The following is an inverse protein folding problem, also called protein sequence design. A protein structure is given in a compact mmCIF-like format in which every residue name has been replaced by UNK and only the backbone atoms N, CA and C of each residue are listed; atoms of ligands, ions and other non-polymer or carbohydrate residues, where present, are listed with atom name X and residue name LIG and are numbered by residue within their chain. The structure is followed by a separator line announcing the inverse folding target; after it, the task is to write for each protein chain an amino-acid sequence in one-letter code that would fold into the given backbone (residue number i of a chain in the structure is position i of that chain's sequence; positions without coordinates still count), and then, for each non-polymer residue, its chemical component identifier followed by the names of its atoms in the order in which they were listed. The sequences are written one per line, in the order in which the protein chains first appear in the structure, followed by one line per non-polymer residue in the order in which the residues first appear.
data_IF_788264344338
#
_entry.id   IF_788264344338
#
_cell.length_a   1.000
_cell.length_b   1.000
_cell.length_c   1.000
_cell.angle_alpha   90.00
_cell.angle_beta   90.00
_cell.angle_gamma   90.00
#
_symmetry.space_group_name_H-M   'P 1'
#
loop_
_entity.id
_entity.type
_entity.pdbx_description
1 polymer ?
#
# COMPACT_ATOMS: atom_id res chain seq x y z
N UNK A 1 14.19 4.12 -20.38
CA UNK A 1 13.99 2.93 -18.87
C UNK A 1 13.18 3.78 -18.43
N UNK A 2 12.08 3.44 -17.44
CA UNK A 2 11.59 4.37 -16.57
C UNK A 2 12.36 3.87 -15.20
N UNK A 3 11.79 4.75 -14.43
CA UNK A 3 12.55 4.13 -12.74
C UNK A 3 11.88 3.37 -12.15
N UNK A 4 10.77 2.91 -12.17
CA UNK A 4 10.12 2.05 -10.84
C UNK A 4 8.89 1.70 -11.25
N UNK A 5 8.00 1.01 -11.62
CA UNK A 5 7.54 -0.23 -11.59
C UNK A 5 6.90 -0.80 -10.76
N UNK A 6 5.60 -0.46 -10.26
CA UNK A 6 4.61 -1.01 -9.48
C UNK A 6 3.44 -2.52 -10.30
N UNK A 7 3.37 -3.40 -9.61
CA UNK A 7 2.43 -4.57 -9.73
C UNK A 7 1.58 -4.67 -8.55
N UNK A 8 0.16 -4.54 -8.79
CA UNK A 8 -0.57 -4.37 -7.76
C UNK A 8 -1.86 -5.38 -7.96
N UNK A 9 -2.68 -6.19 -7.01
CA UNK A 9 -3.81 -6.47 -7.67
C UNK A 9 -4.99 -5.91 -7.18
N UNK A 10 -5.20 -4.70 -6.86
CA UNK A 10 -6.78 -4.23 -7.59
C UNK A 10 -6.60 -2.57 -7.71
N UNK A 11 -7.41 -1.57 -7.84
CA UNK A 11 -7.25 -0.45 -8.01
C UNK A 11 -7.32 0.45 -6.99
N UNK A 12 -7.42 -0.13 -5.18
CA UNK A 12 -7.48 0.25 -3.76
C UNK A 12 -5.96 0.50 -3.61
N UNK A 13 -5.54 -0.17 -3.90
CA UNK A 13 -3.76 0.11 -3.57
C UNK A 13 -2.76 0.56 -4.94
N UNK A 14 -3.50 0.55 -6.15
CA UNK A 14 -2.97 1.40 -6.99
C UNK A 14 -3.23 2.88 -6.55
N UNK A 15 -4.58 3.54 -6.20
CA UNK A 15 -4.95 4.18 -5.84
C UNK A 15 -3.75 4.92 -4.64
N UNK A 16 -3.57 4.03 -3.41
CA UNK A 16 -2.40 4.25 -2.20
C UNK A 16 -1.36 4.75 -2.80
N UNK A 17 -0.80 3.22 -3.60
CA UNK A 17 0.36 4.06 -4.18
C UNK A 17 0.93 5.19 -4.89
N UNK A 18 -0.35 5.44 -5.76
CA UNK A 18 -0.15 6.89 -6.55
C UNK A 18 -0.32 7.89 -5.53
N UNK A 19 -1.14 7.74 -4.79
CA UNK A 19 -1.51 8.75 -3.86
C UNK A 19 0.09 9.05 -2.57
N UNK A 20 0.55 8.29 -2.52
CA UNK A 20 2.04 8.35 -1.66
C UNK A 20 2.60 8.94 -2.51
N UNK A 21 3.12 8.14 -3.74
CA UNK A 21 4.67 8.14 -4.32
C UNK A 21 4.03 9.83 -5.69
N UNK A 22 3.10 10.33 -6.14
CA UNK A 22 2.38 11.33 -6.62
C UNK A 22 2.36 12.69 -5.82
N UNK A 23 3.34 12.71 -4.50
CA UNK A 23 3.47 13.43 -3.53
C UNK A 23 4.50 14.83 -3.49
N UNK A 24 4.40 15.99 -3.84
CA UNK A 24 4.85 17.22 -4.42
C UNK A 24 6.19 16.54 -3.43
N UNK A 25 7.86 17.09 -3.65
CA UNK A 25 9.03 16.61 -3.42
C UNK A 25 8.73 15.46 -2.81
N UNK A 26 8.41 13.90 -2.64
CA UNK A 26 8.17 13.13 -1.84
C UNK A 26 9.41 12.43 -2.07
N UNK A 27 10.63 12.72 -2.47
CA UNK A 27 12.13 11.88 -2.63
C UNK A 27 12.24 13.05 -1.40
N UNK A 28 12.69 14.39 -1.02
CA UNK A 28 12.61 14.73 0.22
C UNK A 28 12.01 14.44 1.87
N UNK A 29 10.73 13.74 1.30
CA UNK A 29 10.10 13.16 2.48
C UNK A 29 10.09 11.60 3.14
N UNK A 30 10.93 10.77 1.32
CA UNK A 30 11.24 9.33 1.50
C UNK A 30 13.16 9.69 2.40
N UNK A 31 13.49 10.61 1.75
CA UNK A 31 15.24 11.06 2.10
C UNK A 31 16.22 10.30 1.26
N UNK A 32 15.73 10.33 0.15
CA UNK A 32 16.69 9.65 -1.34
C UNK A 32 16.39 10.92 -2.64
N UNK A 33 16.94 10.36 -3.41
CA UNK A 33 17.15 11.52 -4.82
C UNK A 33 16.03 11.19 -5.31
N UNK A 34 15.53 12.29 -6.31
CA UNK A 34 14.51 12.19 -7.58
C UNK A 34 14.13 11.40 -8.41
N UNK A 35 13.12 11.19 -8.79
CA UNK A 35 12.84 10.18 -9.22
C UNK A 35 11.72 10.09 -10.26
N UNK A 36 11.88 9.59 -11.60
CA UNK A 36 10.61 9.87 -12.23
C UNK A 36 9.12 8.84 -12.12
N UNK A 37 8.34 9.66 -11.59
CA UNK A 37 6.83 8.48 -11.39
C UNK A 37 5.96 8.91 -12.11
N UNK A 38 4.82 8.38 -12.37
CA UNK A 38 3.54 8.96 -12.87
C UNK A 38 2.51 7.14 -13.04
N UNK A 39 1.76 7.34 -11.95
CA UNK A 39 1.07 6.57 -11.51
C UNK A 39 -0.16 5.68 -12.81
N UNK A 40 -0.23 6.63 -13.39
CA UNK A 40 -1.21 6.16 -14.72
C UNK A 40 -0.27 4.90 -15.30
N UNK A 41 1.12 5.41 -15.93
CA UNK A 41 2.21 4.49 -16.35
C UNK A 41 3.07 3.93 -15.57
N UNK A 42 3.11 3.83 -14.36
CA UNK A 42 4.11 3.25 -13.63
C UNK A 42 3.53 1.97 -12.56
N UNK A 43 2.15 2.41 -12.68
CA UNK A 43 1.74 1.25 -11.58
C UNK A 43 0.57 0.40 -12.91
N UNK A 44 1.05 -1.07 -12.95
CA UNK A 44 0.00 -1.94 -13.35
C UNK A 44 -0.88 -2.60 -12.42
N UNK A 45 -1.80 -2.73 -12.32
CA UNK A 45 -2.75 -3.44 -11.84
C UNK A 45 -3.36 -4.91 -12.69
N UNK A 46 -3.58 -6.16 -12.12
CA UNK A 46 -3.24 -7.42 -12.57
C UNK A 46 -4.68 -7.13 -12.92
N UNK A 47 -5.64 -6.86 -14.03
CA UNK A 47 -6.42 -6.91 -14.68
C UNK A 47 -7.17 -8.05 -14.23
N UNK A 48 -8.58 -8.60 -13.94
CA UNK A 48 -8.79 -10.06 -13.79
C UNK A 48 -8.33 -10.93 -13.13
N UNK A 49 -7.20 -10.53 -12.17
CA UNK A 49 -6.62 -11.52 -11.22
C UNK A 49 -6.78 -10.38 -10.24
N UNK A 50 -7.11 -11.29 -8.60
CA UNK A 50 -7.10 -10.71 -7.82
C UNK A 50 -6.01 -11.22 -6.61
N UNK A 51 -5.78 -10.75 -5.92
CA UNK A 51 -4.48 -11.41 -5.04
C UNK A 51 -3.94 -12.58 -5.41
N UNK A 52 -4.91 -13.90 -4.64
CA UNK A 52 -4.56 -15.13 -5.38
C UNK A 52 -3.82 -15.21 -6.90
N UNK A 53 -4.67 -14.70 -8.02
CA UNK A 53 -4.14 -14.47 -9.18
C UNK A 53 -2.99 -14.15 -9.03
N UNK A 54 -2.46 -12.65 -8.61
CA UNK A 54 -1.03 -12.10 -8.78
C UNK A 54 -0.40 -12.91 -8.24
N UNK A 55 -0.63 -13.68 -7.14
CA UNK A 55 0.83 -14.51 -5.88
C UNK A 55 0.87 -16.06 -6.93
N UNK A 56 -0.04 -16.07 -7.54
CA UNK A 56 0.39 -17.19 -8.89
C UNK A 56 1.26 -16.78 -9.84
N UNK A 57 0.72 -16.06 -10.58
CA UNK A 57 1.41 -15.63 -11.99
C UNK A 57 2.56 -14.53 -12.14
N UNK A 58 2.15 -13.31 -11.00
CA UNK A 58 3.19 -12.53 -11.11
C UNK A 58 4.72 -12.69 -11.99
N UNK A 59 5.38 -13.80 -12.00
CA UNK A 59 6.64 -13.81 -12.93
C UNK A 59 6.32 -13.98 -14.14
N UNK A 60 5.16 -14.12 -14.55
CA UNK A 60 4.66 -14.44 -16.64
C UNK A 60 4.42 -12.43 -16.53
N UNK A 61 3.58 -12.01 -15.96
CA UNK A 61 3.37 -10.83 -15.54
C UNK A 61 4.58 -9.64 -15.59
N UNK A 62 5.82 -9.95 -15.07
CA UNK A 62 6.43 -9.19 -14.61
C UNK A 62 7.58 -9.37 -15.87
N UNK A 63 7.81 -10.56 -16.63
CA UNK A 63 8.90 -10.82 -17.12
C UNK A 63 9.32 -9.69 -18.63
N UNK A 64 8.14 -9.12 -19.37
CA UNK A 64 7.81 -8.59 -20.17
C UNK A 64 8.03 -6.84 -20.09
N UNK A 65 8.15 -6.68 -18.67
CA UNK A 65 8.17 -5.38 -18.12
C UNK A 65 9.87 -5.15 -17.82
N UNK A 66 10.63 -6.20 -17.32
CA UNK A 66 11.97 -6.59 -16.81
C UNK A 66 12.94 -5.38 -18.04
N UNK A 67 13.01 -5.42 -19.09
CA UNK A 67 13.38 -4.37 -19.94
C UNK A 67 13.11 -2.89 -20.07
N UNK A 68 11.91 -2.45 -19.57
CA UNK A 68 11.36 -1.36 -19.87
C UNK A 68 11.63 -0.30 -18.28
N UNK A 69 11.91 -1.31 -16.90
CA UNK A 69 12.22 -0.29 -15.69
C UNK A 69 13.15 -0.85 -15.14
N UNK A 70 14.15 0.30 -14.76
CA UNK A 70 14.63 0.03 -13.44
C UNK A 70 14.68 -0.75 -12.21
N UNK A 71 13.83 -0.88 -11.33
CA UNK A 71 13.42 -1.47 -10.39
C UNK A 71 11.52 -1.63 -10.86
N UNK A 72 11.44 -2.72 -9.67
CA UNK A 72 10.11 -3.42 -9.35
C UNK A 72 10.05 -3.57 -8.22
N UNK A 73 8.31 -3.30 -8.13
CA UNK A 73 8.01 -3.97 -6.99
C UNK A 73 6.51 -4.67 -7.16
N UNK A 74 6.25 -5.51 -6.41
CA UNK A 74 4.99 -6.55 -6.77
C UNK A 74 4.42 -6.51 -5.38
N UNK A 75 3.03 -6.15 -4.96
CA UNK A 75 2.10 -6.21 -3.84
C UNK A 75 0.85 -6.69 -4.02
N UNK A 76 1.02 -7.65 -2.28
CA UNK A 76 -0.23 -8.72 -2.51
C UNK A 76 -0.53 -8.11 -1.24
N UNK A 77 -1.77 -8.59 -0.89
CA UNK A 77 -2.33 -8.18 0.73
C UNK A 77 -1.77 -10.04 1.02
N UNK A 78 -2.10 -9.99 2.61
CA UNK A 78 -1.97 -11.22 3.17
C UNK A 78 -3.53 -12.44 3.39
N UNK A 79 -4.27 -10.96 3.12
CA UNK A 79 -5.80 -11.84 3.77
C UNK A 79 -6.46 -11.85 2.34
N UNK A 80 -7.00 -13.58 1.73
CA UNK A 80 -7.88 -14.03 0.96
C UNK A 80 -8.20 -15.45 1.75
N UNK A 81 -9.10 -15.78 1.14
CA UNK A 81 -9.67 -17.51 1.52
C UNK A 81 -8.30 -18.05 0.98
N UNK A 82 -7.84 -19.35 1.75
CA UNK A 82 -6.67 -19.86 1.63
C UNK A 82 -5.49 -19.20 1.33
N UNK A 83 -5.01 -18.17 1.91
CA UNK A 83 -3.46 -17.53 1.74
C UNK A 83 -2.99 -18.45 2.72
N UNK A 84 -1.55 -18.55 2.21
CA UNK A 84 -0.11 -19.21 2.76
C UNK A 84 -0.19 -18.73 4.20
N UNK A 85 -0.22 -17.53 4.39
CA UNK A 85 0.13 -16.29 5.09
C UNK A 85 1.73 -15.76 4.81
N UNK A 86 1.69 -14.03 4.75
CA UNK A 86 2.62 -13.62 4.52
C UNK A 86 3.91 -14.26 4.51
N UNK A 87 4.43 -14.48 5.02
CA UNK A 87 6.30 -15.04 5.11
C UNK A 87 6.07 -16.23 3.75
N UNK A 88 5.02 -16.80 3.29
CA UNK A 88 5.27 -17.90 2.09
C UNK A 88 4.51 -16.82 1.19
N UNK A 89 3.94 -16.32 0.81
CA UNK A 89 3.65 -14.89 -0.11
C UNK A 89 4.73 -14.75 -0.20
N UNK A 90 5.56 -13.58 0.81
CA UNK A 90 7.07 -13.04 0.36
C UNK A 90 8.10 -13.76 -0.43
N UNK A 91 8.15 -15.33 -0.16
CA UNK A 91 9.28 -15.90 -0.46
C UNK A 91 8.57 -16.69 -1.85
N UNK A 92 7.07 -16.87 -2.43
CA UNK A 92 6.98 -16.67 -3.39
C UNK A 92 7.18 -15.77 -4.51
N UNK A 93 6.58 -14.41 -3.88
CA UNK A 93 6.74 -13.14 -4.74
C UNK A 93 8.39 -12.79 -4.91
N UNK A 94 9.17 -13.28 -4.16
CA UNK A 94 10.79 -13.39 -4.32
C UNK A 94 10.82 -13.96 -5.84
N UNK A 95 10.51 -15.74 -5.65
CA UNK A 95 10.65 -16.38 -6.70
C UNK A 95 10.24 -16.18 -7.76
N UNK A 96 9.04 -15.72 -7.72
CA UNK A 96 8.73 -15.08 -9.50
C UNK A 96 9.38 -13.61 -9.82
N UNK A 97 9.70 -13.05 -9.05
CA UNK A 97 10.67 -11.56 -9.04
C UNK A 97 12.01 -12.69 -10.43
N UNK A 98 12.55 -13.62 -9.65
CA UNK A 98 13.77 -13.92 -10.05
C UNK A 98 13.41 -14.67 -11.72
N UNK A 99 12.75 -15.38 -11.09
CA UNK A 99 12.03 -16.60 -12.75
C UNK A 99 11.73 -15.00 -13.93
N UNK A 100 11.37 -13.80 -13.71
CA UNK A 100 11.11 -13.10 -14.03
C UNK A 100 12.10 -11.96 -14.82
N UNK A 101 13.65 -11.85 -14.46
CA UNK A 101 15.03 -11.55 -14.58
C UNK A 101 15.25 -10.29 -13.38
N UNK A 102 14.08 -10.17 -12.77
CA UNK A 102 14.52 -9.26 -11.44
C UNK A 102 15.38 -9.43 -10.50
N UNK A 103 16.27 -8.85 -10.08
CA UNK A 103 17.51 -9.19 -8.55
C UNK A 103 17.36 -8.80 -7.50
N UNK A 104 17.92 -9.53 -6.90
CA UNK A 104 16.99 -8.59 -5.02
C UNK A 104 17.53 -7.12 -4.98
N UNK A 105 18.59 -6.90 -5.71
CA UNK A 105 18.96 -5.34 -5.58
C UNK A 105 18.17 -4.26 -6.44
N UNK A 106 17.55 -4.98 -7.32
CA UNK A 106 16.61 -4.37 -8.29
C UNK A 106 14.96 -4.25 -8.25
N UNK A 107 14.80 -5.27 -7.05
CA UNK A 107 13.45 -5.61 -6.94
C UNK A 107 12.81 -5.89 -5.11
N UNK A 108 11.75 -5.57 -5.29
CA UNK A 108 11.00 -6.20 -3.92
C UNK A 108 9.59 -6.65 -3.79
N UNK A 109 9.27 -7.82 -3.34
CA UNK A 109 8.09 -8.20 -2.66
C UNK A 109 7.32 -8.01 -1.89
N UNK A 110 6.13 -7.38 -1.75
CA UNK A 110 5.59 -6.65 -0.47
C UNK A 110 4.30 -7.79 -0.08
N UNK A 111 4.18 -7.89 1.05
CA UNK A 111 3.11 -8.29 1.42
C UNK A 111 2.51 -7.31 2.15
N UNK A 112 0.87 -6.70 2.18
CA UNK A 112 0.24 -6.10 3.12
C UNK A 112 -0.50 -7.11 4.32
N UNK A 113 -0.30 -6.92 5.51
CA UNK A 113 -0.44 -7.49 6.58
C UNK A 113 -1.76 -6.43 7.24
N UNK A 114 -3.16 -7.27 7.24
CA UNK A 114 -3.71 -7.80 6.78
C UNK A 114 -4.13 -7.75 5.23
N UNK A 115 -4.04 -6.37 5.45
CA UNK A 115 -4.47 -5.85 4.07
C UNK A 115 -4.75 -4.51 3.68
N UNK A 116 -4.41 -3.75 2.59
CA UNK A 116 -4.48 -2.78 2.15
C UNK A 116 -5.65 -1.44 3.05
N UNK A 117 -6.45 -1.97 3.74
CA UNK A 117 -7.16 -1.19 4.36
C UNK A 117 -6.47 -0.81 5.47
N UNK A 118 -5.86 -1.42 5.95
CA UNK A 118 -4.57 -0.66 7.29
C UNK A 118 -4.38 0.67 7.11
N UNK A 119 -3.98 1.16 5.89
CA UNK A 119 -3.66 2.60 5.66
C UNK A 119 -4.72 3.47 5.73
N UNK A 120 -5.69 2.79 5.53
CA UNK A 120 -6.91 3.70 5.96
C UNK A 120 -6.71 4.53 7.58
N UNK A 121 -6.16 3.82 8.48
CA UNK A 121 -5.97 3.23 10.00
C UNK A 121 -4.62 4.33 10.24
N UNK A 122 -4.54 5.05 9.07
CA UNK A 122 -2.53 6.07 9.78
C UNK A 122 -3.06 6.91 11.30
N UNK A 123 -2.26 6.83 12.35
CA UNK A 123 -2.18 8.04 13.38
C UNK A 123 -1.95 9.20 12.85
N UNK A 124 -3.32 9.47 12.26
CA UNK A 124 -3.38 10.78 10.78
C UNK A 124 -4.86 11.58 11.26
N UNK A 125 -4.86 13.16 11.88
CA UNK A 125 -6.41 12.79 12.30
C UNK A 125 -7.06 13.15 10.48
N UNK A 126 -6.45 13.13 9.40
CA UNK A 126 -7.56 13.11 8.11
C UNK A 126 -8.04 11.57 8.08
N UNK A 127 -7.17 10.31 8.29
CA UNK A 127 -8.36 9.35 8.65
C UNK A 127 -9.78 9.00 8.61
N UNK A 128 -10.35 9.70 9.74
CA UNK A 128 -11.17 9.96 10.63
C UNK A 128 -11.88 10.89 9.64
N UNK A 129 -11.80 11.89 9.36
CA UNK A 129 -12.22 12.57 8.17
C UNK A 129 -12.62 12.35 6.72
N UNK A 130 -11.43 11.54 6.69
CA UNK A 130 -11.93 11.05 5.17
C UNK A 130 -12.83 9.81 5.08
N UNK A 131 -13.32 8.90 6.51
CA UNK A 131 -14.08 8.34 6.35
C UNK A 131 -15.74 9.08 6.82
N UNK A 132 -15.75 10.05 6.79
CA UNK A 132 -16.69 11.03 7.00
C UNK A 132 -16.90 11.34 8.62
N UNK A 133 -15.85 11.32 9.56
CA UNK A 133 -16.32 11.77 10.80
C UNK A 133 -14.94 13.03 10.97
N UNK A 134 -15.15 13.95 12.04
CA UNK A 134 -14.63 14.71 12.33
C UNK A 134 -13.73 15.20 12.61
N UNK A 135 -13.44 14.06 13.72
CA UNK A 135 -12.40 13.30 14.32
C UNK A 135 -11.76 12.35 14.81
N UNK A 136 -10.68 11.92 14.98
CA UNK A 136 -10.26 10.49 15.81
C UNK A 136 -10.94 10.56 17.28
N UNK A 137 -10.79 11.57 17.97
CA UNK A 137 -11.72 11.62 19.47
C UNK A 137 -13.00 11.07 19.22
N UNK A 138 -14.07 11.67 18.64
CA UNK A 138 -15.09 10.85 17.76
C UNK A 138 -15.12 9.49 17.26
N UNK A 139 -14.10 9.37 16.40
CA UNK A 139 -14.24 7.64 16.02
C UNK A 139 -14.18 6.78 17.01
N UNK A 140 -12.86 7.01 17.52
CA UNK A 140 -12.00 6.08 18.04
C UNK A 140 -13.03 5.51 19.38
N UNK A 141 -14.18 6.07 19.99
CA UNK A 141 -14.50 5.49 21.21
C UNK A 141 -15.47 5.09 20.74
N UNK A 142 -15.71 4.91 19.31
CA UNK A 142 -17.15 4.38 19.11
C UNK A 142 -16.78 2.81 18.43
N UNK A 143 -15.55 2.73 17.40
CA UNK A 143 -14.99 1.60 17.04
C UNK A 143 -14.47 0.80 18.79
N UNK A 144 -14.32 1.27 19.70
CA UNK A 144 -13.84 0.07 20.73
C UNK A 144 -14.99 -0.33 21.49
N UNK A 145 -16.39 0.81 21.68
CA UNK A 145 -17.81 -0.10 22.05
C UNK A 145 -17.84 -1.14 21.17
N UNK A 146 -17.92 -0.99 19.74
CA UNK A 146 -18.29 -2.28 18.63
C UNK A 146 -17.61 -3.05 18.94
N UNK A 147 -16.27 -2.91 19.54
CA UNK A 147 -15.13 -4.32 19.45
C UNK A 147 -14.47 -3.82 18.06
N UNK A 148 -14.38 -3.18 17.86
CA UNK A 148 -13.18 -2.61 15.76
C UNK A 148 -12.25 -2.55 16.50
N UNK A 149 -11.61 -1.96 17.35
CA UNK A 149 -10.72 -1.41 17.95
C UNK A 149 -10.05 -1.65 19.10
N UNK A 150 -9.41 -2.61 19.74
CA UNK A 150 -9.01 -2.86 21.12
C UNK A 150 -8.42 -1.62 21.33
N UNK A 151 -8.46 -1.36 22.93
CA UNK A 151 -8.63 -0.13 23.81
C UNK A 151 -7.23 0.02 23.79
N UNK A 152 -6.60 1.21 23.72
CA UNK A 152 -5.05 1.61 23.38
C UNK A 152 -4.40 1.16 22.30
N UNK A 153 -5.53 0.47 21.35
CA UNK A 153 -4.85 0.12 19.69
C UNK A 153 -4.81 1.42 19.04
N UNK A 154 -3.85 2.12 18.06
CA UNK A 154 -4.24 2.98 17.38
C UNK A 154 -4.76 2.66 15.75
N UNK A 155 -4.60 1.02 15.11
CA UNK A 155 -5.15 0.28 14.30
C UNK A 155 -6.14 -0.79 14.45
N UNK A 156 -7.45 -0.93 14.13
CA UNK A 156 -8.30 -2.26 13.67
C UNK A 156 -7.08 -3.66 13.70
N UNK A 157 -7.67 -4.60 14.23
CA UNK A 157 -7.26 -5.56 14.07
C UNK A 157 -7.87 -6.58 12.35
N UNK A 158 -9.07 -5.84 12.13
CA UNK A 158 -9.76 -5.98 11.24
C UNK A 158 -10.08 -5.01 10.57
N UNK A 159 -9.33 -4.58 9.63
CA UNK A 159 -8.90 -2.97 9.24
C UNK A 159 -10.55 -2.56 8.55
N UNK A 160 -10.87 -3.62 7.28
CA UNK A 160 -11.83 -3.72 6.54
C UNK A 160 -13.29 -3.73 7.10
N UNK A 161 -13.46 -4.62 7.69
CA UNK A 161 -14.63 -4.61 8.46
C UNK A 161 -14.73 -3.01 9.40
N UNK A 162 -14.18 -2.42 10.01
CA UNK A 162 -13.91 -1.48 11.02
C UNK A 162 -14.02 -0.17 9.69
N UNK A 163 -13.53 -0.48 8.88
CA UNK A 163 -13.35 0.92 7.37
C UNK A 163 -15.36 0.96 6.89
N UNK A 164 -15.86 -0.55 6.78
CA UNK A 164 -16.67 -0.48 6.31
C UNK A 164 -18.10 0.19 7.49
N UNK A 165 -17.58 -0.25 8.76
CA UNK A 165 -18.63 0.28 9.40
C UNK A 165 -18.66 1.49 9.81
N UNK A 166 -17.58 2.37 9.70
CA UNK A 166 -16.82 3.73 9.79
C UNK A 166 -18.00 4.57 8.78
N UNK A 167 -17.43 4.00 7.68
CA UNK A 167 -18.03 4.85 6.58
C UNK A 167 -19.86 4.84 6.23
N UNK A 168 -20.29 3.71 6.96
CA UNK A 168 -21.75 2.92 7.44
C UNK A 168 -22.39 3.67 7.87
N UNK A 169 -21.62 4.22 9.00
CA UNK A 169 -22.01 5.04 10.34
C UNK A 169 -21.72 6.22 10.97
N UNK A 170 -21.04 7.19 9.26
CA UNK A 170 -20.61 8.41 9.73
C UNK A 170 -21.58 9.19 9.94
N UNK A 171 -21.34 10.23 10.33
CA UNK A 171 -22.70 11.08 10.80
C UNK A 171 -23.44 12.39 9.96
N UNK A 172 -22.30 12.31 9.20
CA UNK A 172 -22.49 13.29 7.90
C UNK A 172 -23.11 12.62 6.50
N UNK A 173 -22.47 13.25 5.43
CA UNK A 173 -23.09 12.84 4.32
C UNK A 173 -22.47 11.56 3.90
N UNK A 174 -22.73 10.47 3.48
CA UNK A 174 -22.31 9.15 3.14
C UNK A 174 -21.04 9.12 2.00
N UNK A 175 -20.26 8.98 2.75
CA UNK A 175 -18.93 8.71 2.23
C UNK A 175 -18.72 7.23 1.49
N UNK A 176 -18.77 7.01 -0.03
CA UNK A 176 -18.77 5.87 -0.80
C UNK A 176 -17.18 5.20 -0.23
N UNK A 177 -17.49 4.08 0.19
CA UNK A 177 -16.12 3.29 -0.53
C UNK A 177 -15.47 3.28 -1.89
N UNK A 178 -14.55 3.65 -1.90
CA UNK A 178 -14.25 4.17 -3.44
C UNK A 178 -12.69 4.32 -3.54
N UNK A 179 -11.60 3.91 -4.34
CA UNK A 179 -10.58 3.72 -4.41
C UNK A 179 -9.89 5.33 -4.46
N UNK A 180 -10.60 7.01 -4.48
CA UNK A 180 -10.09 7.82 -4.37
C UNK A 180 -10.36 8.18 -3.16
N UNK A 181 -10.39 7.67 -2.37
CA UNK A 181 -10.29 7.14 -0.57
C UNK A 181 -8.98 6.73 -0.08
N UNK A 182 -8.68 5.88 -1.04
CA UNK A 182 -7.12 5.41 -0.28
C UNK A 182 -5.86 6.01 -0.78
N UNK A 183 -5.85 7.37 -2.43
CA UNK A 183 -5.72 8.15 -2.50
C UNK A 183 -5.49 9.26 -1.66
N UNK A 184 -6.20 9.68 -1.34
CA UNK A 184 -6.70 10.95 -0.57
C UNK A 184 -5.98 10.90 0.68
N UNK A 185 -6.19 9.52 1.37
CA UNK A 185 -5.43 8.96 3.09
C UNK A 185 -4.09 9.05 2.81
N UNK A 186 -3.75 8.48 1.75
CA UNK A 186 -2.04 8.08 1.25
C UNK A 186 -1.32 9.57 0.81
N UNK A 187 -1.76 10.12 0.35
CA UNK A 187 -1.06 12.18 0.14
C UNK A 187 -1.01 12.74 1.25
N UNK A 188 -1.73 12.08 2.09
CA UNK A 188 -1.65 12.97 3.54
C UNK A 188 -0.67 12.25 5.28
N UNK A 189 -0.30 10.86 4.27
CA UNK A 189 -0.01 10.24 5.67
C UNK A 189 1.33 10.77 6.15
N UNK A 190 2.03 10.71 7.49
CA UNK A 190 3.31 10.84 7.69
C UNK A 190 3.97 9.67 7.85
N UNK A 191 4.78 9.24 6.60
CA UNK A 191 5.68 8.05 6.42
C UNK A 191 7.22 8.11 7.29
N UNK A 192 7.27 9.10 8.42
CA UNK A 192 8.23 9.63 9.33
C UNK A 192 7.60 8.84 10.72
N UNK A 193 6.42 8.66 10.80
CA UNK A 193 6.09 7.85 12.22
C UNK A 193 4.96 6.50 11.81
N UNK A 194 5.37 5.89 10.57
CA UNK A 194 4.61 4.62 9.81
C UNK A 194 4.94 3.35 10.89
N UNK A 195 4.46 2.73 11.53
CA UNK A 195 4.52 1.78 12.00
C UNK A 195 4.11 0.66 10.79
N UNK A 196 4.01 0.35 9.70
CA UNK A 196 3.80 -0.55 8.42
C UNK A 196 4.90 -0.85 7.80
N UNK A 197 5.38 -2.40 8.52
CA UNK A 197 6.14 -2.87 7.79
C UNK A 197 6.56 -2.91 6.37
N UNK A 198 5.02 -3.01 5.55
CA UNK A 198 5.28 -2.94 4.16
C UNK A 198 5.69 -1.96 3.71
N UNK A 199 4.76 -0.62 4.19
CA UNK A 199 5.33 1.07 3.79
C UNK A 199 7.36 0.88 4.30
N UNK A 200 7.28 0.45 5.54
CA UNK A 200 9.05 1.11 6.32
C UNK A 200 9.79 0.05 5.25
N UNK A 201 9.72 -0.88 4.54
CA UNK A 201 10.60 -1.83 3.55
C UNK A 201 10.52 -0.90 2.32
N UNK A 202 9.00 -0.47 1.85
CA UNK A 202 9.30 0.26 0.50
C UNK A 202 10.04 1.41 0.65
N UNK A 203 9.58 2.29 1.92
CA UNK A 203 10.83 3.28 1.77
C UNK A 203 12.08 3.09 1.91
N UNK A 204 12.95 2.18 2.57
CA UNK A 204 14.10 1.43 2.87
C UNK A 204 14.63 1.33 1.19
N UNK A 205 14.21 0.56 0.25
CA UNK A 205 13.74 0.24 -0.81
C UNK A 205 14.18 1.37 -1.88
N UNK A 206 13.14 2.05 -1.96
CA UNK A 206 13.39 3.47 -2.33
C UNK A 206 14.69 4.33 -2.18
N UNK A 207 15.26 3.98 -0.88
CA UNK A 207 16.15 5.07 -0.66
C UNK A 207 17.55 4.19 -1.35
N UNK A 208 17.57 3.11 -1.15
CA UNK A 208 18.84 2.02 -1.44
C UNK A 208 18.60 2.37 -2.95
N UNK A 209 17.62 2.33 -3.95
CA UNK A 209 17.58 2.43 -5.46
C UNK A 209 17.66 3.74 -5.92
N UNK A 210 17.62 5.05 -5.10
CA UNK A 210 17.66 6.28 -5.48
C UNK A 210 18.50 6.97 -4.37
N UNK A 211 19.92 6.65 -4.23
CA UNK A 211 20.45 7.40 -3.10
C UNK A 211 20.71 8.76 -3.44
N UNK A 212 20.65 9.04 -2.32
CA UNK A 212 21.19 10.86 -2.04
C UNK A 212 22.62 10.79 -3.05
N UNK A 213 22.75 12.17 -3.69
CA UNK A 213 24.09 12.09 -4.09
C UNK A 213 25.06 12.36 -2.92
N UNK A 214 26.01 11.62 -2.87
CA UNK A 214 27.44 12.00 -1.48
C UNK A 214 26.98 10.85 -0.48
N UNK A 215 26.17 9.85 -0.44
CA UNK A 215 26.18 8.82 0.57
C UNK A 215 27.38 7.30 0.50
#
# INVERSE_FOLDING_TARGET
MNDLLFFVADKNMREAVGGLLERDQIHRIVGCRAFAFDARRDIKVAEGQNDPGLFTRANELLRPLAAEYAHAVVIVDEEWNGSPGADEIEQKLRAHLDDAGWTAETSLGLVVRPEADVWLWSDSPHSAQALGWTSWDVLRPRLEREGLLAAGKTKPARPKEAAEWALHNSPGKKVPRSSALYRQISSQVSVQRCEDDALIRLLNALRSWFPVEGA
#
